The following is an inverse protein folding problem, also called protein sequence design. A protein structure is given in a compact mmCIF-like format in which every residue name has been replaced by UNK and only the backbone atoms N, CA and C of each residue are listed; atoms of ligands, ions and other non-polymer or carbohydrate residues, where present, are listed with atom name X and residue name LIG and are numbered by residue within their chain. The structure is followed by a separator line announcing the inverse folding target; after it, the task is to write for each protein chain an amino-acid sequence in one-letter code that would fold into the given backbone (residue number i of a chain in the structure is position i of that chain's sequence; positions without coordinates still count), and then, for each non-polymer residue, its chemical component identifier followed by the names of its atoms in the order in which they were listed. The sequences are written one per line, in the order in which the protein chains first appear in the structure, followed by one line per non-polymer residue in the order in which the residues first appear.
data_IF_469986630548
#
_entry.id   IF_469986630548
#
_cell.length_a   1.000
_cell.length_b   1.000
_cell.length_c   1.000
_cell.angle_alpha   90.00
_cell.angle_beta   90.00
_cell.angle_gamma   90.00
#
_symmetry.space_group_name_H-M   'P 1'
#
loop_
_entity.id
_entity.type
_entity.pdbx_description
1 polymer ?
#
# COMPACT_ATOMS: atom_id res chain seq x y z
N UNK A 1 32.84 71.33 12.00
CA UNK A 1 31.57 71.22 12.29
C UNK A 1 30.79 70.85 10.51
N UNK A 2 30.74 69.55 11.03
CA UNK A 2 30.37 68.83 9.40
C UNK A 2 29.24 67.60 9.89
N UNK A 3 27.92 67.68 10.33
CA UNK A 3 26.90 66.69 10.63
C UNK A 3 26.39 66.61 9.24
N UNK A 4 27.22 65.66 8.52
CA UNK A 4 26.70 64.75 7.62
C UNK A 4 27.85 63.64 7.45
N UNK A 5 26.87 62.28 7.91
CA UNK A 5 27.31 60.86 7.25
C UNK A 5 26.59 59.88 8.42
N UNK A 6 25.35 59.89 9.02
CA UNK A 6 24.61 59.22 9.75
C UNK A 6 23.13 58.60 8.88
N UNK A 7 23.22 59.33 7.89
CA UNK A 7 22.25 58.75 7.70
C UNK A 7 21.96 57.64 6.21
N UNK A 8 23.30 57.19 5.82
CA UNK A 8 23.41 56.30 4.82
C UNK A 8 23.51 54.79 5.45
N UNK A 9 23.25 54.04 6.72
CA UNK A 9 23.20 53.09 6.92
C UNK A 9 21.99 52.46 6.93
N UNK A 10 21.01 52.52 7.43
CA UNK A 10 19.56 52.12 7.52
C UNK A 10 19.05 51.84 6.86
N UNK A 11 19.03 52.68 5.07
CA UNK A 11 18.55 52.38 4.48
C UNK A 11 18.67 51.49 2.96
N UNK A 12 20.14 51.02 3.45
CA UNK A 12 20.61 50.07 2.33
C UNK A 12 20.35 48.34 2.84
N UNK A 13 20.12 48.34 4.37
CA UNK A 13 19.55 47.20 4.98
C UNK A 13 17.97 46.98 4.46
N UNK A 14 17.24 48.20 4.75
CA UNK A 14 15.70 48.28 4.29
C UNK A 14 15.51 47.63 2.80
N UNK A 15 16.73 48.16 2.00
CA UNK A 15 16.27 47.93 0.33
C UNK A 15 17.07 46.82 0.32
N UNK A 16 17.99 46.19 1.32
CA UNK A 16 18.27 44.69 0.52
C UNK A 16 17.23 43.72 1.18
N UNK A 17 16.50 44.16 2.11
CA UNK A 17 15.67 42.98 2.96
C UNK A 17 13.74 43.51 1.96
N UNK A 18 13.49 44.65 1.18
CA UNK A 18 12.53 44.72 0.59
C UNK A 18 12.38 43.59 -0.43
N UNK A 19 13.34 43.13 -1.21
CA UNK A 19 12.78 42.42 -2.45
C UNK A 19 12.76 40.74 -1.52
N UNK A 20 13.39 40.25 -0.44
CA UNK A 20 13.27 39.30 0.55
C UNK A 20 12.12 39.12 0.94
N UNK A 21 11.50 40.24 1.73
CA UNK A 21 10.29 40.32 2.35
C UNK A 21 9.15 40.10 1.01
N UNK A 22 8.83 40.63 -0.46
CA UNK A 22 7.95 40.84 -1.27
C UNK A 22 8.33 39.10 -1.58
N UNK A 23 9.37 38.71 -2.37
CA UNK A 23 9.43 37.34 -2.05
C UNK A 23 8.70 36.49 -1.37
N UNK A 24 9.08 36.66 -0.18
CA UNK A 24 8.11 35.68 1.22
C UNK A 24 6.74 35.99 0.83
N UNK A 25 6.14 37.46 0.45
CA UNK A 25 4.88 37.71 0.58
C UNK A 25 4.25 37.07 -0.63
N UNK A 26 4.69 36.89 -1.86
CA UNK A 26 4.01 35.90 -2.79
C UNK A 26 4.20 34.68 -2.85
N UNK A 27 5.10 34.27 -2.29
CA UNK A 27 5.52 33.13 -1.58
C UNK A 27 3.72 32.37 -0.70
N UNK A 28 4.09 32.89 0.56
CA UNK A 28 2.54 32.64 1.08
C UNK A 28 1.27 33.32 0.18
N UNK A 29 1.48 34.25 -0.18
CA UNK A 29 0.11 33.91 -1.20
C UNK A 29 -0.24 33.35 -2.41
N UNK A 30 0.82 32.47 -2.80
CA UNK A 30 0.93 31.40 -3.60
C UNK A 30 0.24 30.24 -3.15
N UNK A 31 0.98 30.03 -1.65
CA UNK A 31 0.63 28.79 -0.71
C UNK A 31 -1.08 28.95 -0.52
N UNK A 32 -1.40 30.18 -0.03
CA UNK A 32 -2.64 30.57 0.38
C UNK A 32 -3.68 29.73 -0.61
N UNK A 33 -3.38 30.21 -2.20
CA UNK A 33 -4.70 30.29 -2.97
C UNK A 33 -4.18 28.69 -3.46
N UNK A 34 -3.10 28.13 -3.34
CA UNK A 34 -2.71 26.42 -3.39
C UNK A 34 -3.52 25.90 -2.66
N UNK A 35 -3.71 26.26 -1.11
CA UNK A 35 -4.74 25.57 0.19
C UNK A 35 -5.78 25.42 -0.17
N UNK A 36 -6.51 26.61 -0.82
CA UNK A 36 -7.53 27.37 -1.05
C UNK A 36 -8.06 26.26 -1.99
N UNK A 37 -7.39 26.04 -3.12
CA UNK A 37 -7.57 24.93 -4.43
C UNK A 37 -7.75 23.51 -4.72
N UNK A 38 -6.93 23.23 -3.29
CA UNK A 38 -7.00 21.69 -2.25
C UNK A 38 -8.33 21.58 -1.95
N UNK A 39 -8.42 22.66 -1.03
CA UNK A 39 -9.64 22.92 -0.27
C UNK A 39 -11.53 22.56 -0.89
N UNK A 40 -11.10 23.47 -2.16
CA UNK A 40 -12.00 23.26 -3.12
C UNK A 40 -12.25 22.38 -3.69
N UNK A 41 -11.21 21.82 -4.37
CA UNK A 41 -10.87 19.93 -4.79
C UNK A 41 -11.62 19.42 -3.75
N UNK A 42 -11.02 19.03 -2.51
CA UNK A 42 -11.53 17.87 -1.87
C UNK A 42 -12.69 18.10 -1.36
N UNK A 43 -13.86 19.64 -1.19
CA UNK A 43 -15.06 19.46 -1.28
C UNK A 43 -15.79 18.90 -2.14
N UNK A 44 -15.30 19.27 -3.31
CA UNK A 44 -16.34 18.22 -4.43
C UNK A 44 -15.74 16.71 -4.70
N UNK A 45 -14.52 16.05 -3.82
CA UNK A 45 -14.76 14.64 -3.70
C UNK A 45 -15.88 14.00 -3.55
N UNK A 46 -16.73 12.88 -3.98
CA UNK A 46 -17.77 12.60 -3.81
C UNK A 46 -17.76 11.33 -2.49
N UNK A 47 -17.89 11.34 -1.44
CA UNK A 47 -18.01 10.69 -0.48
C UNK A 47 -17.34 9.44 -0.29
N UNK A 48 -17.94 8.41 -1.46
CA UNK A 48 -17.56 7.15 -1.82
C UNK A 48 -16.06 7.08 -2.07
N UNK A 49 -15.83 8.60 -2.48
CA UNK A 49 -13.89 8.50 -3.24
C UNK A 49 -13.47 8.90 -1.87
N UNK A 50 -13.66 9.59 -0.95
CA UNK A 50 -13.19 10.14 0.16
C UNK A 50 -12.06 9.35 1.06
N UNK A 51 -10.92 9.23 1.52
CA UNK A 51 -10.28 8.07 2.24
C UNK A 51 -10.94 8.94 4.28
N UNK A 52 -11.40 8.24 4.08
CA UNK A 52 -11.74 8.48 5.78
C UNK A 52 -10.48 8.91 6.65
N UNK A 53 -10.86 9.63 8.13
CA UNK A 53 -9.21 10.08 9.13
C UNK A 53 -8.57 8.79 9.21
N UNK A 54 -9.67 8.08 9.23
CA UNK A 54 -8.60 7.11 10.24
C UNK A 54 -7.97 5.86 8.78
N UNK A 55 -7.95 5.68 7.78
CA UNK A 55 -7.27 5.41 6.19
C UNK A 55 -6.35 6.85 6.06
N UNK A 56 -6.40 7.94 6.28
CA UNK A 56 -5.22 9.32 6.14
C UNK A 56 -4.23 8.25 7.06
N UNK A 57 -4.91 8.44 8.05
CA UNK A 57 -3.76 8.21 9.58
C UNK A 57 -2.83 7.32 9.57
N UNK A 58 -3.56 5.98 8.95
CA UNK A 58 -2.68 4.81 8.94
C UNK A 58 -2.28 4.93 7.62
N UNK A 59 -2.57 5.64 6.55
CA UNK A 59 -1.54 5.45 5.53
C UNK A 59 -0.47 6.27 5.53
N UNK A 60 -0.57 7.31 6.14
CA UNK A 60 0.58 8.34 6.80
C UNK A 60 1.96 7.98 7.17
N UNK A 61 1.12 6.93 8.16
CA UNK A 61 2.48 6.25 9.33
C UNK A 61 3.02 4.90 8.69
N UNK A 62 1.90 4.33 7.07
CA UNK A 62 2.64 3.00 6.56
C UNK A 62 3.90 4.23 5.23
N UNK A 63 3.05 5.13 4.92
CA UNK A 63 3.98 6.09 3.87
C UNK A 63 5.38 6.00 4.84
N UNK A 64 5.30 6.40 6.08
CA UNK A 64 6.50 6.77 6.63
C UNK A 64 7.67 5.77 7.13
N UNK A 65 6.92 4.88 7.43
CA UNK A 65 7.64 3.84 7.41
C UNK A 65 8.63 2.84 6.41
N UNK A 66 7.50 3.05 5.52
CA UNK A 66 8.19 2.74 4.04
C UNK A 66 9.65 3.16 3.87
N UNK A 67 9.56 5.29 3.63
CA UNK A 67 10.48 5.45 3.24
C UNK A 67 11.70 5.71 4.66
N UNK A 68 11.23 5.23 5.55
CA UNK A 68 12.74 5.32 6.64
C UNK A 68 13.33 3.89 6.56
N UNK A 69 12.34 3.10 6.03
CA UNK A 69 12.97 1.48 5.92
C UNK A 69 13.76 1.52 4.40
N UNK A 70 13.28 2.02 3.37
CA UNK A 70 14.16 2.07 2.12
C UNK A 70 15.05 2.70 2.02
N UNK A 71 15.01 4.38 2.49
CA UNK A 71 15.67 5.36 2.96
C UNK A 71 16.71 5.11 3.80
N UNK A 72 16.38 4.42 5.00
CA UNK A 72 17.44 4.10 6.02
C UNK A 72 18.66 2.89 5.33
N UNK A 73 18.07 2.22 4.59
CA UNK A 73 19.10 1.13 3.48
C UNK A 73 19.84 2.32 3.07
N UNK A 74 19.48 2.92 1.91
CA UNK A 74 20.06 3.39 0.83
C UNK A 74 20.91 4.54 2.09
N UNK A 75 20.53 5.06 2.45
CA UNK A 75 21.54 6.58 3.06
C UNK A 75 22.66 5.52 3.53
N UNK A 76 22.31 4.58 4.96
CA UNK A 76 23.28 3.79 5.50
C UNK A 76 24.59 3.24 4.49
N UNK A 77 24.62 2.56 3.71
CA UNK A 77 25.26 2.01 2.66
C UNK A 77 25.81 3.00 1.72
N UNK A 78 25.35 4.59 1.57
CA UNK A 78 25.75 5.73 0.90
C UNK A 78 27.22 6.05 2.10
N UNK A 79 26.48 6.67 2.91
CA UNK A 79 27.36 7.08 3.87
C UNK A 79 28.95 6.40 4.16
N UNK A 80 28.50 5.09 3.99
CA UNK A 80 29.44 4.30 4.25
C UNK A 80 30.95 4.24 3.60
N UNK A 81 30.46 4.17 2.25
CA UNK A 81 30.74 4.33 0.68
C UNK A 81 31.56 5.55 0.70
N UNK A 82 30.88 6.80 0.81
CA UNK A 82 31.47 8.17 0.71
C UNK A 82 32.84 8.47 1.65
N UNK A 83 32.56 8.06 3.42
CA UNK A 83 33.33 7.55 4.09
C UNK A 83 34.63 7.21 3.48
N UNK A 84 34.58 5.98 3.59
CA UNK A 84 35.36 5.11 2.64
C UNK A 84 36.49 5.21 1.28
N UNK A 85 35.85 6.73 1.07
CA UNK A 85 36.18 7.75 0.26
C UNK A 85 36.93 8.78 0.08
N UNK A 86 36.52 9.47 1.71
CA UNK A 86 36.85 10.37 2.42
C UNK A 86 36.41 11.48 2.13
N UNK A 87 34.94 11.31 1.75
CA UNK A 87 33.95 12.71 1.30
C UNK A 87 32.91 12.46 2.87
N UNK A 88 33.76 13.32 3.54
CA UNK A 88 32.73 13.15 4.90
C UNK A 88 31.75 14.27 5.09
N UNK A 89 32.25 15.61 4.26
CA UNK A 89 31.42 16.88 3.89
C UNK A 89 29.49 15.95 3.94
N UNK A 90 29.68 15.32 2.67
CA UNK A 90 28.93 14.68 1.94
C UNK A 90 27.98 13.30 2.97
N UNK A 91 29.09 12.93 3.39
CA UNK A 91 28.56 11.69 4.39
C UNK A 91 27.34 12.15 5.20
N UNK A 92 28.05 13.37 6.06
CA UNK A 92 27.88 13.70 6.68
C UNK A 92 26.24 14.54 6.70
N UNK A 93 26.49 15.21 5.11
CA UNK A 93 24.67 15.68 4.82
C UNK A 93 23.86 14.35 4.57
N UNK A 94 24.31 13.76 4.00
CA UNK A 94 23.40 12.68 3.44
C UNK A 94 22.55 12.33 4.74
N UNK A 95 23.31 12.00 5.76
CA UNK A 95 22.81 11.38 6.90
C UNK A 95 21.87 12.43 7.78
N UNK A 96 21.59 14.00 7.27
CA UNK A 96 20.80 14.48 8.14
C UNK A 96 19.24 14.88 7.23
N UNK A 97 19.49 14.10 5.94
CA UNK A 97 18.30 14.75 5.27
C UNK A 97 17.03 14.11 6.08
N UNK A 98 15.87 14.70 5.58
CA UNK A 98 14.42 14.64 5.78
C UNK A 98 13.72 13.69 5.06
N UNK A 99 14.06 12.83 4.56
CA UNK A 99 13.35 11.95 3.13
C UNK A 99 11.88 12.18 3.24
N UNK A 100 11.36 12.34 4.21
CA UNK A 100 9.65 12.36 4.40
C UNK A 100 9.45 13.77 3.91
N UNK A 101 9.68 14.73 4.30
CA UNK A 101 9.64 16.11 4.03
C UNK A 101 9.95 16.61 2.37
N UNK A 102 11.31 15.97 2.02
CA UNK A 102 11.79 15.84 0.55
C UNK A 102 10.62 15.32 -0.08
N UNK A 103 10.59 14.16 0.19
CA UNK A 103 9.16 13.54 -0.85
C UNK A 103 7.91 13.59 -0.66
N UNK A 104 7.49 14.82 0.28
CA UNK A 104 6.07 15.42 0.36
C UNK A 104 5.49 16.49 -1.00
N UNK A 105 6.80 16.70 -1.20
CA UNK A 105 6.75 18.17 -2.45
C UNK A 105 5.23 17.29 -3.38
N UNK A 106 5.18 18.30 -4.05
CA UNK A 106 3.92 17.89 -5.08
C UNK A 106 4.28 17.13 -5.89
N UNK A 107 3.18 15.74 -5.99
CA UNK A 107 3.28 15.08 -7.19
C UNK A 107 4.43 13.88 -6.98
N UNK A 108 5.92 14.04 -6.19
CA UNK A 108 6.91 13.02 -5.97
C UNK A 108 6.30 11.73 -5.89
N UNK A 109 5.05 11.60 -4.27
CA UNK A 109 4.68 10.42 -3.99
C UNK A 109 3.38 10.18 -4.56
N UNK A 110 2.95 10.72 -5.36
CA UNK A 110 1.26 10.92 -6.39
C UNK A 110 1.41 9.31 -7.06
N UNK A 111 2.07 9.14 -7.16
CA UNK A 111 2.27 7.33 -8.38
C UNK A 111 0.75 6.77 -7.88
N UNK A 112 0.05 6.47 -9.25
CA UNK A 112 -1.39 5.55 -8.77
C UNK A 112 -0.98 5.01 -8.71
N UNK A 113 -0.11 3.69 -9.41
CA UNK A 113 0.16 2.25 -8.68
C UNK A 113 0.23 2.02 -6.65
N UNK A 114 1.59 3.36 -6.58
CA UNK A 114 2.18 3.03 -5.40
C UNK A 114 0.73 3.65 -4.44
N UNK A 115 0.03 4.52 -4.83
CA UNK A 115 -1.10 4.84 -3.90
C UNK A 115 -2.17 3.73 -3.82
N UNK A 116 -2.73 3.19 -4.96
CA UNK A 116 -3.66 1.94 -5.41
C UNK A 116 -2.94 0.94 -3.80
N UNK A 117 -1.61 0.58 -4.46
CA UNK A 117 -1.34 -0.25 -3.34
C UNK A 117 -1.24 -0.09 -2.04
N UNK A 118 -0.76 1.20 -1.87
CA UNK A 118 -0.89 1.50 0.02
C UNK A 118 -2.11 1.30 0.70
N UNK A 119 -3.32 2.18 -0.23
CA UNK A 119 -4.66 2.31 0.12
C UNK A 119 -5.13 0.79 0.22
N UNK A 120 -5.08 -0.17 -0.65
CA UNK A 120 -5.87 -1.38 -0.77
C UNK A 120 -4.97 -2.22 0.72
N UNK A 121 -3.56 -2.37 1.06
CA UNK A 121 -3.21 -2.43 2.01
C UNK A 121 -3.25 -2.15 3.06
N UNK A 122 -3.62 -0.92 3.73
CA UNK A 122 -4.62 0.13 4.47
C UNK A 122 -5.61 -0.73 4.73
N UNK A 123 -6.62 -0.74 3.66
CA UNK A 123 -8.04 -1.12 3.69
C UNK A 123 -8.03 -2.69 4.29
N UNK A 124 -7.08 -3.18 4.16
CA UNK A 124 -7.56 -5.03 4.48
C UNK A 124 -6.60 -4.76 5.72
N UNK A 125 -6.22 -4.65 6.34
CA UNK A 125 -5.31 -4.11 7.72
C UNK A 125 -6.55 -3.93 8.85
N UNK A 126 -7.37 -2.51 8.19
CA UNK A 126 -8.36 -1.75 8.65
C UNK A 126 -9.57 -2.97 8.75
N UNK A 127 -9.86 -3.26 7.47
CA UNK A 127 -11.24 -4.36 7.58
C UNK A 127 -10.77 -5.87 8.66
N UNK A 128 -9.91 -5.81 8.83
CA UNK A 128 -9.25 -6.92 10.00
C UNK A 128 -8.99 -6.73 11.43
N UNK A 129 -8.72 -5.19 11.02
CA UNK A 129 -8.80 -4.80 12.53
C UNK A 129 -10.58 -4.75 12.93
N UNK A 130 -11.54 -4.06 12.33
CA UNK A 130 -12.58 -4.38 12.94
C UNK A 130 -13.76 -5.67 12.79
N UNK A 131 -13.12 -6.41 12.00
CA UNK A 131 -14.05 -7.83 11.84
C UNK A 131 -14.03 -8.55 13.42
N UNK A 132 -14.72 -8.90 14.09
CA UNK A 132 -15.24 -9.35 15.18
C UNK A 132 -14.25 -10.81 15.01
N UNK A 133 -13.71 -11.11 16.24
CA UNK A 133 -13.01 -12.42 16.60
C UNK A 133 -14.26 -13.36 16.93
N UNK A 134 -14.25 -14.16 16.29
CA UNK A 134 -15.39 -15.21 15.92
C UNK A 134 -14.45 -16.22 16.80
N UNK A 135 -15.53 -16.27 17.98
CA UNK A 135 -14.59 -17.82 18.73
C UNK A 135 -15.03 -19.15 18.15
N UNK A 136 -14.02 -19.54 17.67
CA UNK A 136 -14.11 -20.85 17.50
C UNK A 136 -14.86 -22.00 17.79
N UNK A 137 -16.33 -22.75 17.27
CA UNK A 137 -17.52 -23.08 17.91
C UNK A 137 -16.99 -24.41 18.77
N UNK A 138 -15.89 -24.86 18.77
CA UNK A 138 -14.54 -25.05 19.83
C UNK A 138 -13.37 -24.48 20.36
N UNK A 139 -13.70 -24.43 21.49
CA UNK A 139 -12.55 -23.73 22.37
C UNK A 139 -11.09 -23.77 21.86
N UNK A 140 -11.54 -25.04 22.13
CA UNK A 140 -10.07 -26.04 22.34
C UNK A 140 -9.20 -25.83 20.38
N UNK A 141 -9.91 -25.57 19.31
CA UNK A 141 -9.38 -26.00 18.39
C UNK A 141 -8.58 -24.86 18.07
N UNK A 142 -7.41 -25.09 17.29
CA UNK A 142 -6.04 -24.76 16.84
C UNK A 142 -6.56 -23.54 15.62
N UNK A 143 -6.07 -22.17 15.89
CA UNK A 143 -6.32 -21.66 14.52
C UNK A 143 -6.39 -22.28 12.66
N UNK A 144 -6.97 -22.57 12.19
CA UNK A 144 -6.80 -22.45 10.74
C UNK A 144 -5.51 -22.85 10.00
N UNK A 145 -4.72 -21.34 10.31
CA UNK A 145 -3.22 -21.54 9.93
C UNK A 145 -2.16 -22.41 10.62
N UNK A 146 -2.34 -22.86 12.32
CA UNK A 146 -1.89 -23.40 12.82
C UNK A 146 -1.94 -24.89 12.93
N UNK A 147 -3.26 -25.26 12.75
CA UNK A 147 -3.97 -26.33 11.99
C UNK A 147 -2.79 -26.95 10.20
N UNK A 148 -2.49 -26.20 9.71
CA UNK A 148 -2.17 -26.29 8.38
C UNK A 148 -0.65 -26.66 8.77
N UNK A 149 -0.09 -25.25 9.18
CA UNK A 149 1.47 -25.99 10.26
C UNK A 149 1.77 -27.33 10.49
N UNK A 150 0.87 -28.07 11.37
CA UNK A 150 0.86 -29.19 11.50
C UNK A 150 0.53 -29.95 10.70
N UNK A 151 0.34 -29.69 9.59
CA UNK A 151 -0.33 -31.03 8.22
C UNK A 151 1.08 -31.72 8.38
N UNK A 152 1.00 -32.78 8.06
CA UNK A 152 1.90 -34.19 8.04
C UNK A 152 2.41 -33.79 6.33
N UNK A 153 1.69 -33.22 5.55
CA UNK A 153 1.97 -32.45 4.17
C UNK A 153 2.91 -31.43 4.36
N UNK A 154 4.47 -31.72 3.89
CA UNK A 154 5.11 -30.86 4.37
C UNK A 154 5.34 -29.43 3.19
N UNK A 155 4.63 -29.78 2.36
CA UNK A 155 4.60 -28.46 1.09
C UNK A 155 3.75 -27.15 2.20
N UNK A 156 2.31 -27.85 2.26
CA UNK A 156 1.07 -27.37 3.44
C UNK A 156 2.03 -26.54 4.01
N UNK A 157 2.10 -27.64 4.95
CA UNK A 157 3.19 -26.77 6.21
C UNK A 157 4.05 -25.59 6.43
N UNK A 158 4.73 -25.68 5.57
CA UNK A 158 6.12 -24.38 4.87
C UNK A 158 5.49 -23.29 4.14
N UNK A 159 4.11 -24.01 3.24
CA UNK A 159 3.58 -22.71 3.24
C UNK A 159 2.91 -21.60 3.98
N UNK A 160 2.20 -22.60 4.86
CA UNK A 160 1.23 -21.98 6.12
C UNK A 160 2.38 -21.32 7.36
N UNK A 161 3.46 -21.77 7.62
CA UNK A 161 4.88 -21.23 8.75
C UNK A 161 4.69 -19.98 7.56
N UNK A 162 5.20 -20.07 6.28
CA UNK A 162 6.09 -19.22 5.69
C UNK A 162 4.35 -17.59 5.49
N UNK A 163 3.47 -18.09 5.79
CA UNK A 163 2.33 -17.15 6.36
C UNK A 163 2.44 -16.29 7.00
N UNK A 164 2.68 -17.30 8.37
CA UNK A 164 2.63 -16.54 10.04
C UNK A 164 4.22 -16.03 9.87
N UNK A 165 4.87 -15.81 9.35
CA UNK A 165 6.47 -15.32 9.48
C UNK A 165 6.30 -14.16 8.51
N UNK A 166 5.33 -14.18 7.82
CA UNK A 166 4.91 -12.96 6.65
C UNK A 166 4.07 -12.01 7.63
N UNK A 167 2.78 -12.39 8.36
CA UNK A 167 2.30 -11.71 9.07
C UNK A 167 2.89 -11.17 10.56
N UNK A 168 3.99 -11.99 10.99
CA UNK A 168 4.82 -11.44 12.01
C UNK A 168 5.54 -10.27 11.56
N UNK A 169 5.92 -10.22 10.63
CA UNK A 169 6.84 -9.06 10.53
C UNK A 169 5.82 -8.10 9.82
N UNK A 170 4.51 -8.47 9.33
CA UNK A 170 3.55 -6.69 8.54
C UNK A 170 3.43 -6.14 10.35
N UNK A 171 2.90 -7.36 11.48
CA UNK A 171 2.57 -6.81 12.32
C UNK A 171 3.41 -6.37 13.25
N UNK A 172 4.92 -6.55 13.82
CA UNK A 172 5.84 -5.78 14.52
C UNK A 172 5.89 -4.49 13.63
N UNK A 173 5.91 -4.08 13.01
CA UNK A 173 5.78 -2.86 11.96
C UNK A 173 4.85 -1.96 12.51
N UNK A 174 3.64 -2.11 13.05
CA UNK A 174 2.83 -1.82 13.65
C UNK A 174 2.78 -1.19 15.11
N UNK A 175 3.42 -2.20 15.76
CA UNK A 175 4.08 -1.68 17.12
C UNK A 175 5.18 -1.36 17.63
N UNK A 176 6.45 -1.18 17.05
CA UNK A 176 7.60 -1.20 17.68
C UNK A 176 8.40 -0.53 16.25
N UNK A 177 8.24 -0.01 15.63
CA UNK A 177 8.69 1.00 14.52
C UNK A 177 9.52 0.75 13.22
N UNK A 178 10.25 1.17 12.57
CA UNK A 178 10.72 0.69 10.76
C UNK A 178 10.65 -0.33 10.53
N UNK A 179 10.08 0.03 9.22
CA UNK A 179 9.78 -1.91 8.70
C UNK A 179 10.96 -2.95 8.73
N UNK A 180 10.79 -3.80 9.21
CA UNK A 180 12.84 -4.70 8.75
C UNK A 180 12.85 -4.83 7.21
N UNK A 181 11.62 -4.81 6.30
CA UNK A 181 11.54 -4.50 4.84
C UNK A 181 10.76 -3.64 4.32
N UNK A 182 10.80 -3.16 3.01
CA UNK A 182 9.78 -3.23 2.21
C UNK A 182 8.78 -4.79 1.91
N UNK A 183 7.36 -4.19 1.75
CA UNK A 183 6.62 -5.15 1.60
C UNK A 183 5.72 -4.84 0.26
N UNK A 184 6.45 -4.27 -0.50
CA UNK A 184 5.52 -3.61 -1.93
C UNK A 184 6.09 -4.44 -2.86
N UNK A 185 5.56 -4.67 -4.22
CA UNK A 185 5.43 -5.14 -5.29
C UNK A 185 7.27 -4.57 -5.82
N UNK A 186 7.71 -5.64 -6.50
CA UNK A 186 9.20 -5.55 -6.92
C UNK A 186 9.13 -4.24 -7.89
N UNK A 187 7.97 -3.89 -8.36
CA UNK A 187 8.45 -2.90 -9.69
C UNK A 187 8.08 -1.33 -8.85
N UNK A 188 6.98 -1.44 -7.59
CA UNK A 188 6.63 -0.30 -6.98
C UNK A 188 8.31 -0.44 -6.32
N UNK A 189 8.42 -1.17 -5.51
CA UNK A 189 10.16 -1.18 -4.75
C UNK A 189 11.26 -0.68 -5.21
N UNK A 190 11.34 -1.06 -6.41
CA UNK A 190 12.22 -0.83 -7.87
C UNK A 190 12.59 1.04 -7.90
N UNK A 191 10.73 1.28 -8.25
CA UNK A 191 10.68 3.33 -8.42
C UNK A 191 10.87 4.07 -6.94
N UNK A 192 10.76 3.31 -5.70
CA UNK A 192 10.84 4.34 -4.53
C UNK A 192 11.98 4.32 -4.21
N UNK A 193 13.20 2.90 -4.42
CA UNK A 193 14.19 3.27 -4.38
C UNK A 193 15.43 4.29 -5.19
N UNK A 194 14.64 4.47 -6.70
CA UNK A 194 15.40 5.42 -7.07
C UNK A 194 15.01 6.59 -7.03
N UNK A 195 13.69 6.63 -6.58
CA UNK A 195 13.02 8.06 -5.81
C UNK A 195 13.79 8.69 -4.79
N UNK A 196 14.15 7.93 -3.91
CA UNK A 196 14.79 8.21 -3.01
C UNK A 196 15.89 8.75 -2.99
N UNK A 197 17.13 7.74 -3.76
CA UNK A 197 18.18 8.37 -4.51
C UNK A 197 18.56 9.01 -4.94
N UNK A 198 17.14 9.52 -6.27
CA UNK A 198 17.45 10.92 -6.67
C UNK A 198 17.05 12.40 -5.63
N UNK A 199 15.81 11.93 -4.76
CA UNK A 199 16.14 13.15 -3.52
C UNK A 199 17.17 13.54 -2.43
N UNK A 200 17.78 12.22 -2.68
CA UNK A 200 19.12 12.28 -1.54
C UNK A 200 20.08 13.04 -2.54
N UNK A 201 20.17 12.40 -3.81
CA UNK A 201 21.62 13.08 -4.58
C UNK A 201 21.10 15.14 -4.68
N UNK A 202 19.49 15.35 -4.95
CA UNK A 202 19.15 16.57 -4.95
C UNK A 202 19.59 17.73 -3.76
N UNK A 203 19.61 16.52 -2.64
CA UNK A 203 19.76 17.46 -1.25
C UNK A 203 21.39 17.92 -1.34
N UNK A 204 22.20 16.86 -1.78
CA UNK A 204 23.68 17.50 -1.72
C UNK A 204 24.40 17.62 -2.63
N UNK A 205 23.78 18.17 -3.42
CA UNK A 205 24.25 19.06 -4.58
C UNK A 205 25.46 20.36 -4.34
N UNK A 206 24.90 21.31 -3.69
CA UNK A 206 25.57 22.58 -3.06
C UNK A 206 26.50 21.71 -2.08
N UNK A 207 26.58 20.56 -1.59
CA UNK A 207 27.59 20.04 -0.48
C UNK A 207 29.29 19.86 -0.81
N UNK A 208 29.73 20.49 -0.69
CA UNK A 208 31.54 20.19 -0.70
C UNK A 208 31.91 18.59 -0.91
N UNK A 209 32.53 18.88 -2.04
CA UNK A 209 33.05 17.18 -2.26
C UNK A 209 32.71 16.48 -3.90
N UNK A 210 33.25 15.35 -4.10
CA UNK A 210 32.77 14.33 -5.25
C UNK A 210 31.32 14.48 -5.44
N UNK A 211 31.06 15.48 -7.00
CA UNK A 211 29.51 14.97 -7.29
C UNK A 211 29.45 13.19 -7.90
N UNK A 212 30.75 12.41 -8.24
CA UNK A 212 30.54 11.87 -9.26
C UNK A 212 30.87 10.19 -8.34
N UNK A 213 31.43 10.55 -7.04
CA UNK A 213 32.00 9.89 -5.83
C UNK A 213 30.23 9.78 -5.25
N UNK A 214 29.32 10.97 -5.06
CA UNK A 214 27.86 11.00 -4.35
C UNK A 214 27.45 9.93 -5.40
N UNK A 215 27.20 10.26 -6.69
CA UNK A 215 26.17 9.36 -7.61
C UNK A 215 26.42 7.82 -7.67
N UNK A 216 28.07 7.43 -7.68
CA UNK A 216 28.27 6.27 -7.23
C UNK A 216 28.25 5.23 -6.24
N UNK A 217 27.87 6.32 -5.31
CA UNK A 217 27.81 5.60 -3.43
C UNK A 217 26.22 5.21 -4.01
N UNK A 218 25.37 6.80 -4.14
CA UNK A 218 23.76 6.48 -3.89
C UNK A 218 23.66 5.36 -5.23
N UNK A 219 24.29 5.34 -5.87
CA UNK A 219 23.44 4.03 -7.58
C UNK A 219 24.08 2.90 -6.97
N UNK A 220 25.15 2.58 -6.50
CA UNK A 220 25.58 0.99 -5.81
C UNK A 220 24.60 0.95 -4.28
N UNK A 221 24.24 2.02 -3.79
CA UNK A 221 23.47 1.40 -2.36
C UNK A 221 21.92 1.35 -2.79
N UNK A 222 21.84 1.81 -4.29
CA UNK A 222 20.14 1.85 -4.54
C UNK A 222 20.39 0.13 -5.05
N UNK A 223 21.05 -0.01 -5.73
CA UNK A 223 21.14 -1.33 -6.59
C UNK A 223 21.36 -2.44 -5.55
N UNK A 224 22.06 -2.41 -4.52
CA UNK A 224 21.99 -3.25 -3.39
C UNK A 224 21.00 -3.18 -2.64
N UNK A 225 20.25 -2.66 -2.78
CA UNK A 225 18.55 -2.35 -1.73
C UNK A 225 17.67 -3.54 -2.56
N UNK A 226 17.86 -3.26 -3.66
CA UNK A 226 16.54 -3.85 -5.13
C UNK A 226 17.47 -5.56 -4.67
N UNK A 227 18.80 -5.96 -4.86
CA UNK A 227 19.44 -6.70 -5.29
C UNK A 227 18.48 -7.57 -3.71
N UNK A 228 18.87 -6.95 -2.67
CA UNK A 228 18.30 -7.71 -1.78
C UNK A 228 16.52 -8.12 -1.23
N UNK A 229 16.07 -7.17 -1.97
CA UNK A 229 14.19 -7.17 -2.11
C UNK A 229 14.19 -8.65 -2.69
N UNK A 230 13.29 -9.52 -1.93
CA UNK A 230 12.59 -10.41 -2.54
C UNK A 230 11.19 -10.40 -2.15
N UNK A 231 10.52 -10.22 -3.70
CA UNK A 231 8.95 -10.24 -3.42
C UNK A 231 7.91 -12.06 -3.42
N UNK A 232 8.97 -12.67 -2.97
CA UNK A 232 8.71 -13.78 -2.49
C UNK A 232 8.15 -14.01 -1.10
N UNK A 233 8.66 -13.02 -0.19
CA UNK A 233 9.06 -12.98 1.41
C UNK A 233 7.62 -12.33 1.56
N UNK A 234 7.12 -11.83 0.72
CA UNK A 234 5.86 -10.96 0.94
C UNK A 234 4.52 -11.73 1.19
N UNK A 235 3.67 -11.09 2.56
CA UNK A 235 2.36 -11.61 2.80
C UNK A 235 1.46 -12.11 1.77
N UNK A 236 1.24 -11.85 0.75
CA UNK A 236 0.36 -12.06 -0.58
C UNK A 236 1.35 -13.03 -1.17
N UNK A 237 2.36 -12.77 -1.49
CA UNK A 237 3.29 -14.56 -2.43
C UNK A 237 3.32 -15.65 -1.11
N UNK A 238 2.95 -15.31 0.33
CA UNK A 238 3.28 -16.72 1.17
C UNK A 238 1.86 -17.28 1.19
N UNK A 239 0.79 -16.32 0.94
CA UNK A 239 -0.85 -16.79 0.69
C UNK A 239 -0.97 -17.24 -0.14
N UNK A 240 -0.36 -17.05 -1.76
CA UNK A 240 -1.06 -17.30 -3.02
C UNK A 240 -0.39 -18.66 -3.07
N UNK A 241 0.91 -19.00 -2.50
CA UNK A 241 1.69 -19.80 -2.21
C UNK A 241 0.70 -21.59 -1.45
N UNK A 242 0.09 -20.86 0.07
CA UNK A 242 -0.19 -21.72 0.71
C UNK A 242 -1.36 -21.93 -0.09
N UNK A 243 -2.76 -20.78 -0.94
CA UNK A 243 -3.82 -21.10 -1.41
C UNK A 243 -3.59 -22.58 -2.33
N UNK A 244 -2.75 -22.23 -2.94
CA UNK A 244 -2.06 -23.04 -4.24
C UNK A 244 -1.66 -24.77 -3.28
N UNK A 245 -0.65 -25.00 -2.15
CA UNK A 245 -0.88 -25.52 -1.62
C UNK A 245 -1.84 -26.54 -1.09
N UNK A 246 -3.09 -25.61 -0.51
CA UNK A 246 -4.25 -26.27 -0.17
C UNK A 246 -4.89 -27.01 -1.60
N UNK A 247 -4.70 -26.15 -2.58
CA UNK A 247 -5.65 -26.70 -4.02
C UNK A 247 -6.90 -27.54 -3.57
N UNK A 248 -7.95 -26.12 -2.94
CA UNK A 248 -9.17 -26.76 -1.81
C UNK A 248 -10.25 -27.20 -2.80
N UNK A 249 -10.43 -28.53 -2.77
CA UNK A 249 -12.46 -28.77 -3.51
C UNK A 249 -13.32 -27.74 -3.09
N UNK A 250 -13.91 -27.27 -3.81
CA UNK A 250 -15.03 -26.84 -3.72
C UNK A 250 -16.22 -27.06 -2.46
N UNK A 251 -16.19 -27.96 -2.21
CA UNK A 251 -16.83 -28.29 -0.68
C UNK A 251 -15.84 -27.66 0.25
N UNK A 252 -14.53 -27.77 0.36
CA UNK A 252 -13.49 -27.60 1.17
C UNK A 252 -13.26 -25.91 1.23
N UNK A 253 -13.46 -25.14 0.04
CA UNK A 253 -13.02 -23.42 0.07
C UNK A 253 -14.11 -23.06 0.62
N UNK A 254 -15.64 -23.33 0.79
CA UNK A 254 -16.34 -22.45 1.30
C UNK A 254 -16.00 -22.51 2.86
N UNK A 255 -15.25 -24.00 3.62
CA UNK A 255 -14.92 -23.51 5.16
C UNK A 255 -14.00 -22.48 5.34
N UNK A 256 -12.82 -23.29 4.38
CA UNK A 256 -11.95 -22.33 4.33
C UNK A 256 -11.78 -20.90 4.40
N UNK A 257 -12.59 -20.41 3.61
CA UNK A 257 -13.20 -18.56 3.50
C UNK A 257 -13.31 -18.22 4.82
N UNK A 258 -14.71 -18.78 5.04
CA UNK A 258 -15.59 -18.73 6.35
C UNK A 258 -14.50 -18.62 7.11
N UNK A 259 -13.97 -19.55 7.35
CA UNK A 259 -12.72 -19.69 8.75
C UNK A 259 -11.58 -18.58 8.67
N UNK A 260 -11.06 -17.90 7.49
CA UNK A 260 -10.26 -16.98 7.24
C UNK A 260 -10.53 -15.88 7.57
N UNK A 261 -11.92 -15.47 7.46
CA UNK A 261 -12.50 -14.24 7.94
C UNK A 261 -12.89 -13.91 9.95
N UNK A 262 -13.02 -15.18 10.28
CA UNK A 262 -13.47 -15.81 11.10
C UNK A 262 -12.28 -15.41 12.15
N UNK A 263 -10.83 -15.78 11.40
CA UNK A 263 -9.62 -15.86 12.24
C UNK A 263 -9.04 -14.12 11.67
N UNK A 264 -9.89 -13.24 11.18
CA UNK A 264 -9.77 -12.24 10.81
C UNK A 264 -8.45 -12.21 9.97
N UNK A 265 -8.01 -12.96 8.96
CA UNK A 265 -6.97 -13.05 7.67
C UNK A 265 -7.44 -12.68 6.52
N UNK A 266 -8.21 -11.37 6.03
CA UNK A 266 -8.74 -10.92 5.00
C UNK A 266 -7.81 -11.53 3.88
N UNK A 267 -6.39 -10.71 4.01
CA UNK A 267 -5.17 -11.52 3.06
C UNK A 267 -5.42 -12.73 2.80
N UNK A 268 -5.67 -13.88 3.70
CA UNK A 268 -5.21 -15.54 2.89
C UNK A 268 -7.16 -15.60 2.18
N UNK A 269 -8.02 -14.52 2.78
CA UNK A 269 -9.40 -14.95 2.40
C UNK A 269 -9.27 -14.22 0.31
N UNK A 270 -8.48 -13.00 0.34
CA UNK A 270 -8.26 -12.87 -1.04
C UNK A 270 -7.46 -13.76 -1.98
N UNK A 271 -6.23 -14.16 -0.93
CA UNK A 271 -5.83 -15.25 -1.71
C UNK A 271 -6.45 -16.77 -2.52
N UNK A 272 -7.16 -17.30 -1.51
CA UNK A 272 -8.24 -18.02 -1.76
C UNK A 272 -8.88 -17.66 -2.73
N UNK A 273 -9.78 -16.55 -2.83
CA UNK A 273 -9.77 -15.94 -3.94
C UNK A 273 -10.00 -16.38 -5.28
N UNK A 274 -8.67 -15.42 -5.02
CA UNK A 274 -7.89 -15.66 -6.02
C UNK A 274 -7.66 -16.46 -6.86
N UNK A 275 -7.25 -17.68 -6.53
CA UNK A 275 -6.54 -18.95 -6.54
C UNK A 275 -7.79 -20.09 -7.26
N UNK A 276 -8.62 -19.46 -6.94
CA UNK A 276 -9.76 -20.50 -6.91
C UNK A 276 -10.72 -20.14 -8.26
N UNK A 277 -10.44 -18.56 -8.30
CA UNK A 277 -10.99 -18.03 -9.82
C UNK A 277 -9.81 -17.99 -10.70
N UNK A 278 -9.34 -17.98 -10.70
CA UNK A 278 -8.12 -17.71 -11.65
C UNK A 278 -7.17 -16.65 -11.97
N UNK A 279 -7.27 -15.56 -10.93
CA UNK A 279 -6.97 -14.52 -10.85
C UNK A 279 -5.54 -13.98 -10.18
N UNK A 280 -5.01 -12.31 -10.24
CA UNK A 280 -3.85 -12.03 -9.49
C UNK A 280 -4.69 -11.37 -8.40
N UNK A 281 -3.76 -11.68 -7.65
CA UNK A 281 -4.10 -11.42 -6.24
C UNK A 281 -4.89 -9.70 -5.82
N UNK A 282 -3.86 -9.13 -6.81
CA UNK A 282 -4.37 -7.38 -6.76
C UNK A 282 -5.77 -7.05 -6.92
N UNK A 283 -6.69 -7.67 -7.55
CA UNK A 283 -8.06 -7.90 -8.38
C UNK A 283 -8.75 -8.25 -7.47
N UNK A 284 -8.11 -9.50 -6.69
CA UNK A 284 -9.01 -10.19 -5.56
C UNK A 284 -9.04 -9.66 -4.67
N UNK A 285 -8.35 -8.99 -4.19
CA UNK A 285 -7.86 -7.72 -3.16
C UNK A 285 -9.10 -6.66 -3.61
N UNK A 286 -8.98 -6.38 -4.61
CA UNK A 286 -10.21 -5.27 -5.05
C UNK A 286 -11.57 -5.43 -4.86
N UNK A 287 -12.06 -6.51 -5.45
CA UNK A 287 -13.24 -7.34 -5.30
C UNK A 287 -13.63 -7.68 -3.83
N UNK A 288 -12.29 -7.41 -2.92
CA UNK A 288 -12.85 -7.97 -1.54
C UNK A 288 -13.20 -6.88 -0.55
N UNK A 289 -12.45 -5.79 -1.43
CA UNK A 289 -12.20 -4.35 -0.85
C UNK A 289 -13.68 -3.51 -1.46
N UNK A 290 -14.50 -3.82 -2.23
CA UNK A 290 -15.41 -2.79 -2.86
C UNK A 290 -16.54 -3.13 -2.51
N UNK A 291 -16.60 -1.60 -1.68
CA UNK A 291 -17.73 -1.62 -0.30
C UNK A 291 -18.96 -1.87 -1.03
N UNK A 292 -19.57 -1.73 -2.85
CA UNK A 292 -20.64 -2.09 -3.12
C UNK A 292 -20.85 -3.46 -3.22
N UNK A 293 -20.06 -4.09 -3.48
CA UNK A 293 -19.70 -5.60 -3.08
C UNK A 293 -20.22 -6.63 -4.49
N UNK A 294 -20.81 -6.27 -5.29
CA UNK A 294 -21.45 -6.72 -7.01
C UNK A 294 -20.32 -7.86 -7.30
N UNK A 295 -19.09 -7.41 -7.47
CA UNK A 295 -18.10 -7.80 -8.13
C UNK A 295 -17.68 -9.43 -7.26
N UNK A 296 -17.84 -9.04 -6.15
CA UNK A 296 -17.49 -10.49 -5.14
C UNK A 296 -19.19 -11.48 -4.86
N UNK A 297 -20.00 -10.48 -4.64
CA UNK A 297 -21.21 -11.72 -5.04
C UNK A 297 -21.42 -12.80 -6.21
N UNK A 298 -20.98 -12.42 -7.25
CA UNK A 298 -20.92 -12.33 -8.71
C UNK A 298 -19.72 -13.88 -8.50
N UNK A 299 -18.37 -12.96 -8.25
CA UNK A 299 -17.47 -14.11 -7.53
C UNK A 299 -17.76 -15.29 -6.83
N UNK A 300 -18.19 -14.71 -5.88
CA UNK A 300 -19.09 -16.58 -5.24
C UNK A 300 -19.81 -17.32 -5.47
N UNK A 301 -20.70 -16.70 -6.38
CA UNK A 301 -21.91 -17.53 -7.16
C UNK A 301 -21.18 -18.40 -8.34
N UNK A 302 -19.79 -17.79 -8.83
CA UNK A 302 -19.17 -18.33 -10.35
C UNK A 302 -18.42 -19.61 -8.99
N UNK A 303 -17.88 -19.59 -8.25
CA UNK A 303 -17.48 -20.54 -7.26
C UNK A 303 -18.95 -21.82 -6.82
N UNK A 304 -19.94 -21.17 -6.85
CA UNK A 304 -21.20 -21.98 -6.68
C UNK A 304 -21.24 -22.02 -4.81
N UNK A 305 -20.75 -20.81 -4.56
CA UNK A 305 -20.99 -20.46 -2.95
C UNK A 305 -22.72 -20.68 -2.55
N UNK A 306 -23.85 -21.25 -1.48
CA UNK A 306 -24.90 -21.22 -1.43
C UNK A 306 -24.88 -20.60 -0.98
N UNK A 307 -26.04 -19.81 -0.43
CA UNK A 307 -26.93 -18.93 0.18
C UNK A 307 -26.09 -18.95 2.00
N UNK A 308 -26.20 -19.79 2.52
CA UNK A 308 -25.79 -19.75 4.01
C UNK A 308 -24.19 -19.65 3.99
N UNK A 309 -23.29 -19.54 2.65
CA UNK A 309 -21.98 -19.41 2.81
C UNK A 309 -22.13 -18.03 2.35
N UNK A 310 -22.59 -16.97 1.64
CA UNK A 310 -22.34 -15.79 0.92
C UNK A 310 -23.11 -15.06 2.52
N UNK A 311 -24.17 -15.71 2.85
CA UNK A 311 -24.93 -14.74 4.26
C UNK A 311 -24.11 -15.09 5.53
N UNK A 312 -22.71 -15.76 5.68
CA UNK A 312 -21.87 -15.40 6.39
C UNK A 312 -20.59 -14.33 6.08
N UNK A 313 -20.23 -15.20 5.09
CA UNK A 313 -19.39 -14.36 4.40
C UNK A 313 -19.91 -12.61 4.24
N UNK A 314 -21.11 -12.18 4.13
CA UNK A 314 -21.40 -10.81 4.12
C UNK A 314 -21.55 -10.13 5.26
N UNK A 315 -22.29 -10.96 6.07
CA UNK A 315 -22.29 -10.58 7.70
C UNK A 315 -21.32 -9.99 7.82
N UNK A 316 -19.59 -10.79 8.09
CA UNK A 316 -18.71 -10.81 8.55
C UNK A 316 -18.23 -9.61 7.91
N UNK A 317 -18.08 -9.40 6.59
CA UNK A 317 -17.46 -7.94 5.88
C UNK A 317 -18.39 -6.42 6.02
N UNK A 318 -19.91 -6.92 6.44
CA UNK A 318 -20.21 -5.78 6.95
C UNK A 318 -20.04 -5.01 8.46
N UNK A 319 -19.85 -6.13 9.14
CA UNK A 319 -19.80 -5.86 10.34
C UNK A 319 -18.19 -4.93 10.44
N UNK A 320 -17.11 -5.34 9.70
CA UNK A 320 -16.04 -4.82 9.42
C UNK A 320 -15.72 -4.14 8.17
N UNK A 321 -16.88 -3.69 7.72
CA UNK A 321 -16.36 -2.06 6.91
C UNK A 321 -18.13 -1.63 7.37
N UNK A 322 -18.04 -0.14 7.90
CA UNK A 322 -19.52 0.30 7.70
C UNK A 322 -19.25 1.22 6.65
N UNK A 323 -19.06 1.04 5.62
CA UNK A 323 -19.45 1.40 4.15
C UNK A 323 -20.80 0.60 3.58
N UNK A 324 -20.35 -0.81 3.84
CA UNK A 324 -21.53 -1.87 3.60
C UNK A 324 -22.77 -1.76 4.41
N UNK A 325 -23.99 -1.93 3.25
CA UNK A 325 -25.17 -1.35 3.92
C UNK A 325 -26.02 -3.10 4.38
N UNK A 326 -26.14 -3.14 5.86
CA UNK A 326 -26.70 -4.33 5.99
C UNK A 326 -27.98 -4.78 5.24
N UNK A 327 -28.81 -3.16 5.34
CA UNK A 327 -30.63 -3.64 5.38
C UNK A 327 -30.07 -3.99 3.54
N UNK A 328 -29.59 -3.40 2.80
CA UNK A 328 -29.28 -3.48 1.34
C UNK A 328 -28.72 -4.85 1.27
N UNK A 329 -27.79 -5.01 1.78
CA UNK A 329 -27.18 -6.77 1.51
C UNK A 329 -28.59 -7.84 2.09
N UNK A 330 -29.47 -7.61 3.20
CA UNK A 330 -30.19 -8.74 3.17
C UNK A 330 -31.66 -8.47 2.03
N UNK A 331 -32.00 -7.85 1.42
CA UNK A 331 -32.57 -7.57 -0.06
C UNK A 331 -32.03 -7.87 -1.34
N UNK A 332 -30.72 -8.10 -0.85
CA UNK A 332 -29.78 -8.16 -2.04
C UNK A 332 -29.56 -9.90 -2.12
N UNK A 333 -29.97 -10.64 -1.17
CA UNK A 333 -29.29 -12.04 -0.97
C UNK A 333 -30.20 -13.31 -1.71
N UNK A 334 -31.50 -12.62 -2.02
CA UNK A 334 -32.32 -13.30 -3.15
C UNK A 334 -31.77 -13.16 -4.43
N UNK A 335 -31.77 -11.99 -4.82
CA UNK A 335 -31.02 -11.49 -6.28
C UNK A 335 -30.10 -12.52 -6.25
N UNK A 336 -29.21 -12.37 -5.58
CA UNK A 336 -27.25 -12.95 -5.75
C UNK A 336 -27.48 -14.49 -5.62
N UNK A 337 -29.04 -15.43 -5.13
CA UNK A 337 -29.31 -16.58 -5.20
C UNK A 337 -29.91 -16.75 -6.69
N UNK A 338 -30.62 -15.80 -7.20
CA UNK A 338 -30.79 -15.95 -8.51
C UNK A 338 -30.24 -16.07 -9.75
N UNK A 339 -29.20 -15.05 -9.44
CA UNK A 339 -27.87 -15.63 -10.48
C UNK A 339 -27.30 -16.94 -10.66
N UNK A 340 -27.17 -17.45 -11.83
CA UNK A 340 -27.06 -18.97 -12.46
C UNK A 340 -25.57 -19.04 -12.26
N UNK A 341 -24.79 -19.94 -11.80
CA UNK A 341 -22.63 -19.89 -11.66
C UNK A 341 -22.59 -19.99 -13.19
N UNK A 342 -23.05 -20.41 -13.86
CA UNK A 342 -21.93 -20.50 -14.77
C UNK A 342 -22.46 -19.02 -15.67
N UNK A 343 -23.55 -18.25 -15.98
CA UNK A 343 -23.45 -17.38 -16.21
C UNK A 343 -22.58 -16.06 -15.38
N UNK A 344 -22.42 -16.23 -13.94
CA UNK A 344 -21.57 -15.80 -13.37
C UNK A 344 -20.37 -16.03 -13.78
N UNK A 345 -20.19 -17.11 -14.56
CA UNK A 345 -18.51 -17.67 -14.65
C UNK A 345 -18.12 -16.70 -15.48
N UNK A 346 -19.30 -16.93 -16.97
CA UNK A 346 -19.18 -15.91 -18.13
C UNK A 346 -18.70 -14.54 -17.79
N UNK A 347 -19.50 -14.03 -16.98
CA UNK A 347 -19.55 -12.45 -16.89
C UNK A 347 -17.95 -12.08 -15.96
N UNK A 348 -17.26 -13.24 -14.88
CA UNK A 348 -16.21 -12.78 -14.92
C UNK A 348 -15.09 -13.30 -15.81
N UNK A 349 -15.29 -13.84 -16.88
CA UNK A 349 -14.20 -14.72 -17.97
C UNK A 349 -13.32 -13.06 -18.56
N UNK A 350 -13.54 -12.29 -18.71
CA UNK A 350 -12.67 -10.97 -18.63
C UNK A 350 -11.48 -10.98 -17.57
N UNK A 351 -11.94 -11.08 -16.32
CA UNK A 351 -11.00 -10.64 -15.20
C UNK A 351 -9.62 -11.94 -15.20
N UNK A 352 -10.04 -13.51 -16.17
CA UNK A 352 -9.13 -13.73 -15.85
C UNK A 352 -8.18 -13.67 -17.12
N UNK A 353 -8.53 -13.18 -18.07
CA UNK A 353 -7.35 -12.88 -18.93
C UNK A 353 -6.29 -11.50 -18.82
N UNK A 354 -4.71 -12.08 -18.91
CA UNK A 354 -3.55 -10.86 -18.39
C UNK A 354 -4.01 -9.76 -18.24
N UNK A 355 -3.63 -8.95 -17.05
CA UNK A 355 -4.01 -7.34 -16.74
C UNK A 355 -3.20 -6.23 -18.10
N UNK A 356 -2.25 -6.48 -18.94
CA UNK A 356 -2.39 -5.46 -19.88
C UNK A 356 -3.21 -5.86 -21.00
N UNK A 357 -3.70 -6.96 -21.03
CA UNK A 357 -4.51 -7.07 -22.11
C UNK A 357 -5.91 -6.44 -22.11
N UNK A 358 -6.34 -6.77 -20.91
CA UNK A 358 -8.11 -6.24 -19.89
C UNK A 358 -7.47 -4.69 -20.16
N UNK A 359 -6.28 -3.79 -20.02
CA UNK A 359 -6.15 -2.47 -20.17
C UNK A 359 -6.19 -2.52 -21.73
N UNK A 360 -5.59 -3.17 -22.72
CA UNK A 360 -5.94 -2.50 -24.14
C UNK A 360 -7.15 -2.75 -24.26
N UNK A 361 -7.85 -3.72 -24.10
CA UNK A 361 -9.21 -3.86 -24.82
C UNK A 361 -10.14 -2.58 -24.01
N UNK A 362 -9.89 -2.49 -22.35
CA UNK A 362 -10.45 -0.88 -22.11
C UNK A 362 -10.29 0.17 -22.83
N UNK A 363 -9.44 0.01 -23.46
CA UNK A 363 -9.07 1.55 -24.07
C UNK A 363 -9.52 1.46 -25.74
N UNK A 364 -8.99 0.74 -26.01
CA UNK A 364 -10.04 0.11 -27.56
C UNK A 364 -11.58 0.69 -27.16
N UNK A 365 -11.94 0.11 -26.36
CA UNK A 365 -13.75 0.46 -26.13
C UNK A 365 -13.78 2.01 -25.72
N UNK A 366 -12.63 2.43 -24.99
CA UNK A 366 -12.95 4.04 -24.51
C UNK A 366 -13.34 4.82 -25.52
N UNK A 367 -12.02 4.49 -26.81
CA UNK A 367 -12.15 5.43 -27.86
C UNK A 367 -12.75 4.95 -28.89
N UNK A 368 -14.26 4.25 -28.79
CA UNK A 368 -15.01 4.02 -29.79
C UNK A 368 -16.62 4.24 -28.83
N UNK A 369 -16.37 4.69 -28.11
CA UNK A 369 -17.54 6.17 -27.44
C UNK A 369 -16.94 7.11 -27.55
#
# INVERSE_FOLDING_TARGET
MRMSDLTGDMDDGALEGAPTLIAHAAAVDHAARHSLDVSIDDFFVPDEGRLGERTRLALGRLLQALIDTVGGEVVGHAVRLLRAQGEEAKANALGRVDLLDRLRGPGVLCDRALMAELIGRVRQELMAGFMPAQAPEEPDRPSLINRMVQHPDRVLAQAALAVLTAESRRRAVREAGPLSRSDLPAELHHRLVWLIAAALREECLEVAGSQAALDRALAESAQRSLAAHDEGDRLEAAVMRLAAAVDARADELVDLMTESLGGRRVTLFAGLLAHALGIEYPLARDIVLDADGSRLWIALRALAFGREAIARIGVALIEADPRRDVERFADLLDTIMAVDTDAARESLSLLRLPVDFRAAIMDVERRAR
#
